data_IF_927316142911
#
_entry.id   IF_927316142911
#
_cell.length_a   1.000
_cell.length_b   1.000
_cell.length_c   1.000
_cell.angle_alpha   90.00
_cell.angle_beta   90.00
_cell.angle_gamma   90.00
#
_symmetry.space_group_name_H-M   'P 1'
#
loop_
_entity.id
_entity.type
_entity.pdbx_description
1 polymer ?
#
# COMPACT_ATOMS: atom_id res chain seq x y z
N UNK A 1 12.82 14.27 22.12
CA UNK A 1 11.00 13.47 22.04
C UNK A 1 10.45 13.20 20.97
N UNK A 2 10.27 12.25 20.88
CA UNK A 2 9.40 11.54 19.06
C UNK A 2 7.84 12.04 19.46
N UNK A 3 7.47 12.77 17.91
CA UNK A 3 6.07 12.08 18.22
C UNK A 3 5.47 10.78 18.25
N UNK A 4 5.04 10.84 18.82
CA UNK A 4 4.03 9.12 18.97
C UNK A 4 3.01 9.17 18.43
N UNK A 5 3.04 9.65 17.49
CA UNK A 5 1.38 9.63 16.28
C UNK A 5 2.02 8.54 14.95
N UNK A 6 2.86 8.26 14.53
CA UNK A 6 3.27 7.76 13.31
C UNK A 6 2.95 6.29 12.97
N UNK A 7 3.63 5.16 13.94
CA UNK A 7 3.44 4.10 13.37
C UNK A 7 3.06 3.10 14.82
N UNK A 8 1.55 3.01 14.56
CA UNK A 8 0.85 2.37 15.24
C UNK A 8 1.22 0.96 14.82
N UNK A 9 1.39 0.78 13.60
CA UNK A 9 1.24 -0.10 13.13
C UNK A 9 2.52 -0.09 12.05
N UNK A 10 3.23 -1.34 11.96
CA UNK A 10 4.52 -1.54 11.05
C UNK A 10 3.98 -3.39 10.26
N UNK A 11 4.76 -3.56 9.31
CA UNK A 11 3.79 -4.75 8.17
C UNK A 11 5.18 -5.08 7.71
N UNK A 12 5.69 -6.64 8.11
CA UNK A 12 6.54 -7.07 7.28
C UNK A 12 5.71 -7.83 6.05
N UNK A 13 6.50 -7.13 5.10
CA UNK A 13 5.79 -7.65 3.50
C UNK A 13 7.28 -8.48 2.80
N UNK A 14 7.18 -9.83 2.31
CA UNK A 14 6.20 -10.47 2.31
C UNK A 14 6.03 -12.09 2.76
N UNK A 15 5.28 -12.72 3.17
CA UNK A 15 5.24 -14.23 3.52
C UNK A 15 4.03 -14.70 2.22
N UNK A 16 4.57 -15.88 1.53
CA UNK A 16 3.88 -16.33 0.76
C UNK A 16 3.41 -17.66 1.54
N UNK A 17 2.33 -18.02 0.96
CA UNK A 17 1.77 -19.88 1.21
C UNK A 17 2.51 -20.17 -0.11
N UNK A 18 2.69 -21.75 0.27
CA UNK A 18 3.04 -23.08 -0.51
C UNK A 18 1.76 -22.90 -1.28
N UNK A 19 2.29 -23.88 -2.60
CA UNK A 19 0.50 -24.65 -3.56
C UNK A 19 -0.18 -25.00 -2.88
N UNK A 20 0.17 -25.68 -1.39
CA UNK A 20 -1.00 -26.29 -0.44
C UNK A 20 -1.82 -25.75 0.35
N UNK A 21 -1.64 -24.48 -0.10
CA UNK A 21 -2.31 -22.77 0.82
C UNK A 21 -1.34 -23.10 2.52
N UNK A 22 0.14 -22.98 2.75
CA UNK A 22 0.45 -23.07 3.73
C UNK A 22 1.71 -22.45 3.77
N UNK A 23 1.95 -21.64 4.54
CA UNK A 23 3.08 -21.19 4.96
C UNK A 23 4.14 -22.25 5.77
N UNK A 24 5.19 -22.22 4.87
CA UNK A 24 6.07 -22.86 5.74
C UNK A 24 7.26 -22.26 5.72
N UNK A 25 7.41 -21.61 6.66
CA UNK A 25 8.74 -20.92 7.38
C UNK A 25 9.82 -21.58 8.33
N UNK A 26 10.99 -21.14 7.59
CA UNK A 26 11.72 -21.88 7.74
C UNK A 26 12.47 -21.45 9.24
N UNK A 27 13.40 -21.94 9.65
CA UNK A 27 13.99 -21.65 11.27
C UNK A 27 14.37 -20.78 11.40
N UNK A 28 15.44 -20.31 10.35
CA UNK A 28 16.34 -18.57 10.19
C UNK A 28 15.16 -17.43 9.64
N UNK A 29 14.52 -17.71 8.88
CA UNK A 29 13.45 -16.61 8.83
C UNK A 29 12.28 -16.52 10.01
N UNK A 30 12.10 -17.56 10.68
CA UNK A 30 11.36 -17.30 12.04
C UNK A 30 11.62 -16.98 13.08
N UNK A 31 13.38 -17.13 12.78
CA UNK A 31 13.94 -15.67 14.06
C UNK A 31 14.14 -14.70 13.67
N UNK A 32 14.04 -14.22 11.93
CA UNK A 32 14.18 -13.04 11.72
C UNK A 32 12.98 -12.15 12.26
N UNK A 33 11.72 -12.98 11.69
CA UNK A 33 10.44 -12.14 11.76
C UNK A 33 10.33 -11.73 13.58
N UNK A 34 10.97 -13.04 14.21
CA UNK A 34 10.78 -13.05 15.82
C UNK A 34 11.18 -11.96 16.17
N UNK A 35 12.46 -11.72 15.63
CA UNK A 35 13.37 -10.58 16.77
C UNK A 35 13.00 -9.08 15.86
N UNK A 36 11.99 -9.31 14.60
CA UNK A 36 11.37 -7.86 13.65
C UNK A 36 10.23 -7.70 14.95
N UNK A 37 9.27 -8.88 15.30
CA UNK A 37 8.07 -8.85 15.95
C UNK A 37 8.71 -7.98 17.83
N UNK A 38 9.85 -8.85 18.33
CA UNK A 38 10.22 -8.38 19.38
C UNK A 38 10.82 -7.04 19.67
N UNK A 39 11.34 -6.43 18.69
CA UNK A 39 12.49 -5.37 18.53
C UNK A 39 11.16 -4.21 18.38
N UNK A 40 10.24 -4.05 17.60
CA UNK A 40 9.25 -3.16 17.48
C UNK A 40 8.72 -3.30 18.82
N UNK A 41 7.88 -4.06 19.27
CA UNK A 41 7.04 -4.61 20.44
C UNK A 41 7.79 -3.35 21.78
N UNK A 42 9.13 -3.41 21.53
CA UNK A 42 9.81 -3.16 23.15
C UNK A 42 9.92 -1.29 22.99
N UNK A 43 9.84 -0.82 21.65
CA UNK A 43 9.31 0.15 21.34
C UNK A 43 8.46 1.11 22.50
N UNK A 44 8.74 2.32 22.77
CA UNK A 44 7.60 2.82 23.74
C UNK A 44 6.89 4.32 22.91
N UNK A 45 5.41 4.59 22.68
CA UNK A 45 4.74 3.25 23.07
C UNK A 45 5.41 1.85 21.95
N UNK A 46 4.22 0.76 22.64
CA UNK A 46 4.73 -0.32 21.68
C UNK A 46 4.19 -0.48 20.26
N UNK A 47 4.66 -0.73 19.26
CA UNK A 47 4.63 -0.54 17.94
C UNK A 47 3.33 -2.23 17.55
N UNK A 48 2.29 -2.22 17.06
CA UNK A 48 1.91 -3.41 16.95
C UNK A 48 2.10 -3.79 15.21
N UNK A 49 2.42 -5.14 15.21
CA UNK A 49 3.11 -5.76 14.11
C UNK A 49 2.24 -6.91 13.13
N UNK A 50 1.89 -6.38 12.11
CA UNK A 50 1.15 -7.45 10.77
C UNK A 50 2.11 -7.63 9.43
N UNK A 51 2.22 -9.13 9.39
CA UNK A 51 2.91 -9.63 8.05
C UNK A 51 1.82 -9.68 6.95
N UNK A 52 2.46 -9.22 5.99
CA UNK A 52 1.56 -9.09 4.76
C UNK A 52 1.73 -10.23 3.79
N UNK A 53 0.46 -10.65 3.37
CA UNK A 53 0.66 -11.83 2.55
C UNK A 53 0.12 -11.71 0.96
N UNK A 54 1.20 -11.98 -0.25
CA UNK A 54 1.17 -12.02 -1.16
C UNK A 54 2.45 -10.74 -1.79
N UNK A 55 1.68 -9.67 -2.51
CA UNK A 55 2.40 -8.60 -2.95
C UNK A 55 2.60 -8.55 -4.20
N UNK A 56 2.37 -7.45 -4.99
CA UNK A 56 2.84 -7.28 -6.54
C UNK A 56 3.57 -8.02 -7.03
N UNK A 57 3.33 -8.64 -7.94
CA UNK A 57 4.21 -9.66 -8.99
C UNK A 57 3.87 -11.13 -8.71
N UNK A 58 3.16 -11.59 -7.33
CA UNK A 58 2.50 -12.68 -7.42
C UNK A 58 1.81 -13.39 -7.83
N UNK A 59 1.85 -14.53 -7.97
CA UNK A 59 0.64 -15.63 -8.71
C UNK A 59 -0.66 -15.30 -8.34
N UNK A 60 -1.43 -14.72 -8.85
CA UNK A 60 -2.89 -13.79 -8.78
C UNK A 60 -3.33 -15.14 -8.90
N UNK A 61 -3.53 -16.34 -9.59
CA UNK A 61 -4.33 -17.18 -9.55
C UNK A 61 -4.05 -18.20 -8.43
N UNK A 62 -2.52 -18.55 -7.93
CA UNK A 62 -2.91 -18.69 -6.46
C UNK A 62 -3.79 -18.53 -5.39
N UNK A 63 -4.17 -17.24 -5.60
CA UNK A 63 -5.13 -16.89 -4.51
C UNK A 63 -6.24 -16.87 -4.76
N UNK A 64 -6.58 -17.15 -6.09
CA UNK A 64 -8.20 -17.38 -6.93
C UNK A 64 -8.55 -18.74 -6.67
N UNK A 65 -7.65 -19.66 -6.87
CA UNK A 65 -7.69 -21.60 -6.76
C UNK A 65 -8.28 -21.55 -4.84
N UNK A 66 -7.42 -20.80 -4.25
CA UNK A 66 -7.12 -20.66 -2.61
C UNK A 66 -8.58 -20.26 -2.64
N UNK A 67 -8.78 -19.38 -2.58
CA UNK A 67 -10.22 -18.79 -2.52
C UNK A 67 -11.34 -19.43 -2.74
N UNK A 68 -11.56 -20.07 -3.91
CA UNK A 68 -12.47 -20.80 -4.58
C UNK A 68 -13.42 -22.01 -3.58
N UNK A 69 -12.32 -22.31 -2.86
CA UNK A 69 -13.42 -23.45 -2.24
C UNK A 69 -12.95 -23.51 -0.94
N UNK A 70 -14.14 -23.88 0.13
CA UNK A 70 -13.83 -23.97 1.46
C UNK A 70 -12.55 -24.74 2.30
N UNK A 71 -12.28 -25.57 1.45
CA UNK A 71 -11.38 -26.35 2.30
C UNK A 71 -10.08 -25.70 1.99
N UNK A 72 -9.72 -25.40 0.93
CA UNK A 72 -8.29 -24.61 0.71
C UNK A 72 -8.61 -23.44 1.24
N UNK A 73 -9.61 -22.43 1.70
CA UNK A 73 -9.79 -21.26 2.27
C UNK A 73 -9.31 -21.89 4.04
N UNK A 74 -10.03 -22.79 4.36
CA UNK A 74 -9.71 -23.07 5.67
C UNK A 74 -8.44 -23.81 6.23
N UNK A 75 -7.77 -24.52 4.76
CA UNK A 75 -6.15 -24.63 5.03
C UNK A 75 -5.17 -23.41 5.06
N UNK A 76 -5.48 -22.44 4.46
CA UNK A 76 -5.41 -21.37 4.44
C UNK A 76 -5.24 -19.96 5.55
N UNK A 77 -6.42 -20.27 5.73
CA UNK A 77 -6.62 -19.52 7.22
C UNK A 77 -6.02 -20.06 8.45
N UNK A 78 -6.34 -21.46 8.80
CA UNK A 78 -5.49 -22.04 9.67
C UNK A 78 -3.99 -21.97 9.61
N UNK A 79 -3.74 -21.58 8.63
CA UNK A 79 -1.98 -21.65 8.22
C UNK A 79 -1.54 -20.54 8.75
N UNK A 80 -2.11 -19.58 8.78
CA UNK A 80 -2.00 -17.90 8.25
C UNK A 80 -2.16 -17.53 10.20
N UNK A 81 -3.43 -18.05 10.42
CA UNK A 81 -3.14 -17.85 12.11
C UNK A 81 -2.22 -18.25 12.38
N UNK A 82 -1.74 -19.64 12.82
CA UNK A 82 -1.11 -20.33 13.70
C UNK A 82 -0.15 -19.90 13.02
N UNK A 83 0.67 -19.28 12.06
CA UNK A 83 2.23 -18.79 11.83
C UNK A 83 1.89 -17.00 12.94
N UNK A 84 1.26 -16.36 12.38
CA UNK A 84 0.88 -15.30 13.24
C UNK A 84 0.99 -15.59 14.69
N UNK A 85 0.56 -15.87 15.22
CA UNK A 85 1.00 -17.06 16.64
C UNK A 85 2.07 -17.38 17.19
N UNK A 86 2.72 -18.13 16.18
CA UNK A 86 3.76 -18.91 16.54
C UNK A 86 4.86 -17.14 16.73
N UNK A 87 4.96 -16.35 15.47
CA UNK A 87 5.74 -15.69 15.26
C UNK A 87 5.22 -14.45 16.45
N UNK A 88 4.41 -14.11 17.15
CA UNK A 88 3.78 -13.16 17.54
C UNK A 88 3.43 -11.87 16.94
N UNK A 89 2.91 -11.85 15.72
CA UNK A 89 2.43 -10.88 15.05
C UNK A 89 1.18 -10.45 15.66
N UNK A 90 0.73 -9.05 16.10
CA UNK A 90 -0.74 -8.59 16.20
C UNK A 90 -1.96 -8.95 15.39
N UNK A 91 -1.50 -9.13 13.62
CA UNK A 91 -2.89 -9.57 13.02
C UNK A 91 -1.58 -10.02 11.65
N UNK A 92 -2.28 -10.39 10.77
CA UNK A 92 -2.25 -10.59 8.93
C UNK A 92 -2.67 -9.51 8.23
N UNK A 93 -2.20 -9.27 6.90
CA UNK A 93 -2.37 -8.48 5.97
C UNK A 93 -2.89 -8.95 4.43
N UNK A 94 -3.97 -9.12 3.79
CA UNK A 94 -3.83 -10.12 2.86
C UNK A 94 -3.55 -9.01 1.41
N UNK A 95 -2.72 -9.11 0.89
CA UNK A 95 -2.22 -8.04 -0.50
C UNK A 95 -2.42 -8.62 -1.76
N UNK A 96 -3.29 -9.48 -2.05
CA UNK A 96 -4.01 -10.22 -3.66
C UNK A 96 -4.24 -9.21 -4.46
N UNK A 97 -2.67 -8.72 -5.28
CA UNK A 97 -3.18 -7.93 -6.56
C UNK A 97 -2.84 -8.63 -8.09
N UNK A 98 -4.19 -8.77 -8.75
CA UNK A 98 -5.67 -8.42 -7.90
C UNK A 98 -6.20 -9.72 -8.57
N UNK A 99 -7.74 -10.19 -7.68
CA UNK A 99 -8.66 -10.57 -8.26
C UNK A 99 -8.79 -10.21 -9.62
N UNK A 100 -9.26 -11.17 -10.82
CA UNK A 100 -8.99 -11.20 -12.09
C UNK A 100 -10.47 -11.16 -12.58
N UNK A 101 -11.78 -11.30 -12.00
CA UNK A 101 -13.25 -11.36 -12.20
C UNK A 101 -13.72 -11.20 -11.21
N UNK A 102 -15.65 -11.02 -11.80
CA UNK A 102 -16.36 -10.92 -10.49
C UNK A 102 -16.14 -11.96 -9.38
N UNK A 103 -16.23 -13.49 -9.95
CA UNK A 103 -16.23 -14.63 -9.35
C UNK A 103 -14.98 -14.66 -7.70
N UNK A 104 -13.63 -14.27 -8.38
CA UNK A 104 -12.83 -14.22 -7.23
C UNK A 104 -13.30 -12.87 -6.77
N UNK A 105 -13.60 -11.63 -6.84
CA UNK A 105 -14.16 -11.16 -6.07
C UNK A 105 -15.03 -11.27 -5.13
N UNK A 106 -16.04 -12.67 -5.50
CA UNK A 106 -17.03 -12.92 -4.53
C UNK A 106 -16.29 -13.89 -3.89
N UNK A 107 -15.45 -14.71 -4.59
CA UNK A 107 -14.83 -15.46 -3.17
C UNK A 107 -14.06 -14.53 -2.54
N UNK A 108 -13.40 -13.66 -2.36
CA UNK A 108 -12.32 -12.53 -1.38
C UNK A 108 -13.32 -12.46 -0.66
N UNK A 109 -14.79 -11.87 -0.76
CA UNK A 109 -15.80 -12.09 0.20
C UNK A 109 -16.23 -12.71 0.83
N UNK A 110 -16.14 -13.83 0.45
CA UNK A 110 -16.33 -15.40 1.26
C UNK A 110 -14.59 -15.49 2.31
N UNK A 111 -13.81 -15.57 1.68
CA UNK A 111 -12.69 -15.50 2.24
C UNK A 111 -12.44 -15.04 3.35
N UNK A 112 -12.78 -13.06 3.25
CA UNK A 112 -13.06 -12.72 4.35
C UNK A 112 -13.76 -12.88 5.73
N UNK A 113 -15.11 -13.35 5.13
CA UNK A 113 -15.82 -13.76 6.30
C UNK A 113 -15.34 -15.11 6.93
N UNK A 114 -15.01 -16.03 6.33
CA UNK A 114 -14.69 -17.30 6.90
C UNK A 114 -13.02 -17.06 7.61
N UNK A 115 -12.03 -16.31 7.41
CA UNK A 115 -10.86 -15.91 8.15
C UNK A 115 -11.56 -15.06 9.18
N UNK A 116 -12.59 -14.21 9.53
CA UNK A 116 -12.78 -12.70 10.73
C UNK A 116 -13.62 -14.01 11.70
N UNK A 117 -14.37 -15.74 11.13
CA UNK A 117 -14.76 -15.88 12.15
C UNK A 117 -13.55 -17.07 12.56
N UNK A 118 -12.67 -18.05 11.82
CA UNK A 118 -11.96 -18.50 12.53
C UNK A 118 -10.98 -17.23 14.00
N UNK A 119 -10.39 -16.08 12.67
CA UNK A 119 -9.65 -15.63 14.39
C UNK A 119 -10.90 -15.18 15.42
N UNK A 120 -12.39 -15.02 15.14
CA UNK A 120 -13.04 -15.29 16.90
C UNK A 120 -12.96 -16.10 17.24
N UNK A 121 -12.99 -17.34 16.68
CA UNK A 121 -12.78 -18.44 17.32
C UNK A 121 -11.92 -18.77 17.90
N UNK A 122 -10.74 -18.52 17.60
CA UNK A 122 -9.00 -18.61 17.75
C UNK A 122 -9.17 -17.64 19.06
N UNK A 123 -9.72 -16.85 19.02
CA UNK A 123 -9.79 -15.61 20.13
C UNK A 123 -10.03 -16.06 21.69
N UNK A 124 -11.75 -16.83 21.15
CA UNK A 124 -12.67 -16.92 22.52
C UNK A 124 -11.83 -18.84 23.25
N UNK A 125 -11.09 -19.46 22.37
CA UNK A 125 -10.38 -20.71 22.96
C UNK A 125 -9.20 -20.22 23.08
N UNK A 126 -7.99 -19.53 23.41
CA UNK A 126 -7.11 -19.09 23.46
C UNK A 126 -7.29 -18.26 24.43
N UNK A 127 -8.33 -17.43 24.96
CA UNK A 127 -8.34 -15.98 25.41
C UNK A 127 -7.15 -14.92 25.36
N UNK A 128 -6.62 -14.72 23.79
CA UNK A 128 -5.81 -14.02 23.41
C UNK A 128 -7.12 -12.90 22.87
N UNK A 129 -6.21 -11.44 22.48
CA UNK A 129 -6.90 -10.49 22.12
C UNK A 129 -7.13 -11.30 20.60
N UNK A 130 -8.37 -10.80 19.64
CA UNK A 130 -8.05 -10.85 18.14
C UNK A 130 -7.26 -10.63 17.51
N UNK A 131 -6.81 -11.88 16.69
CA UNK A 131 -5.83 -10.54 15.66
C UNK A 131 -6.55 -9.88 14.64
N UNK A 132 -5.51 -8.66 14.65
CA UNK A 132 -5.98 -8.12 12.96
C UNK A 132 -5.85 -8.82 11.81
N UNK A 133 -7.07 -8.00 11.10
CA UNK A 133 -7.16 -8.81 9.96
C UNK A 133 -6.70 -7.26 8.80
N UNK A 134 -6.53 -7.21 8.11
CA UNK A 134 -6.38 -5.85 7.31
C UNK A 134 -6.06 -6.48 5.34
N UNK A 135 -5.87 -5.38 4.60
CA UNK A 135 -6.16 -5.99 3.57
C UNK A 135 -5.30 -4.45 2.21
N UNK A 136 -4.36 -4.91 1.22
CA UNK A 136 -4.26 -3.63 0.27
C UNK A 136 -5.33 -4.03 -0.59
N UNK A 137 -5.55 -3.24 -1.70
CA UNK A 137 -6.45 -2.78 -2.59
C UNK A 137 -6.00 -1.99 -3.68
N UNK A 138 -7.00 -1.62 -4.28
CA UNK A 138 -6.63 -1.15 -5.62
C UNK A 138 -7.00 0.46 -5.26
N UNK A 139 -6.78 0.82 -5.73
CA UNK A 139 -6.96 2.95 -5.34
C UNK A 139 -8.69 2.91 -5.26
N UNK A 140 -9.30 2.93 -6.51
CA UNK A 140 -10.65 2.57 -6.15
C UNK A 140 -11.40 1.36 -5.72
N UNK A 141 -12.62 1.41 -5.45
CA UNK A 141 -13.54 0.54 -5.20
C UNK A 141 -13.87 -0.67 -6.04
N UNK A 142 -13.46 -0.54 -7.59
CA UNK A 142 -13.89 -0.57 -8.63
C UNK A 142 -12.81 -0.59 -9.91
N UNK A 143 -12.70 -1.83 -10.64
CA UNK A 143 -11.41 -1.63 -11.63
C UNK A 143 -11.67 -1.21 -12.72
N UNK A 144 -12.24 0.73 -12.92
CA UNK A 144 -13.00 0.95 -14.69
C UNK A 144 -11.38 0.94 -15.43
N UNK A 145 -10.50 1.03 -15.28
CA UNK A 145 -9.13 0.41 -16.46
C UNK A 145 -9.16 -0.42 -16.91
N UNK A 146 -9.35 -1.60 -16.50
CA UNK A 146 -9.42 -2.30 -16.45
C UNK A 146 -10.19 -3.29 -17.82
N UNK A 147 -10.27 -4.37 -18.69
CA UNK A 147 -10.91 -4.68 -19.55
C UNK A 147 -12.40 -5.45 -18.80
N UNK A 148 -11.59 -6.22 -17.81
CA UNK A 148 -12.97 -7.12 -17.23
C UNK A 148 -12.93 -6.35 -15.79
N UNK A 149 -14.25 -5.39 -15.75
CA UNK A 149 -14.95 -4.89 -14.88
C UNK A 149 -15.03 -5.56 -13.55
N UNK A 150 -14.61 -5.54 -12.50
CA UNK A 150 -14.76 -6.09 -10.87
C UNK A 150 -14.50 -4.92 -10.02
N UNK A 151 -15.41 -5.57 -8.59
CA UNK A 151 -15.49 -4.35 -7.78
C UNK A 151 -15.43 -5.01 -6.13
N UNK A 152 -14.74 -4.26 -5.55
CA UNK A 152 -14.68 -4.90 -4.30
C UNK A 152 -15.76 -5.25 -3.51
N UNK A 153 -16.20 -6.33 -2.57
CA UNK A 153 -16.87 -6.74 -1.83
C UNK A 153 -17.32 -5.95 -0.64
N UNK A 154 -17.59 -4.60 -0.90
CA UNK A 154 -17.83 -3.37 0.44
C UNK A 154 -18.12 -4.18 1.63
N UNK A 155 -19.60 -4.58 1.45
CA UNK A 155 -20.26 -5.04 2.66
C UNK A 155 -19.29 -6.36 3.34
N UNK A 156 -18.52 -7.30 3.23
CA UNK A 156 -17.93 -8.09 3.44
C UNK A 156 -16.69 -7.55 4.05
N UNK A 157 -15.87 -6.54 3.39
CA UNK A 157 -14.95 -5.52 3.77
C UNK A 157 -15.28 -4.98 5.33
N UNK A 158 -16.55 -3.98 5.55
CA UNK A 158 -17.22 -3.59 6.29
C UNK A 158 -17.61 -4.57 7.79
N UNK A 159 -17.74 -6.05 7.49
CA UNK A 159 -18.14 -7.08 8.13
C UNK A 159 -16.77 -7.26 8.75
N UNK A 160 -15.99 -7.60 7.86
CA UNK A 160 -14.82 -8.76 8.24
C UNK A 160 -12.67 -8.14 8.88
N UNK A 161 -12.88 -6.87 7.64
CA UNK A 161 -11.33 -6.47 8.35
C UNK A 161 -11.54 -4.69 8.89
N UNK A 162 -10.66 -5.21 9.78
CA UNK A 162 -9.92 -3.88 10.56
C UNK A 162 -10.07 -2.55 10.10
N UNK A 163 -9.36 -3.01 8.29
CA UNK A 163 -8.98 -1.79 7.66
C UNK A 163 -8.91 -2.27 6.59
N UNK A 164 -8.35 -1.07 5.24
CA UNK A 164 -8.12 -1.68 4.14
C UNK A 164 -6.63 -0.63 3.88
N UNK A 165 -5.88 -0.65 3.07
CA UNK A 165 -4.97 0.28 2.84
C UNK A 165 -4.74 0.40 1.42
N UNK A 166 -5.39 1.18 0.66
CA UNK A 166 -5.92 1.63 -0.63
C UNK A 166 -4.33 2.10 -0.93
N UNK A 167 -3.89 1.38 -2.14
CA UNK A 167 -2.99 1.93 -2.79
C UNK A 167 -2.65 3.17 -3.71
N UNK A 168 -2.61 4.16 -3.27
CA UNK A 168 -2.80 5.63 -3.69
C UNK A 168 -1.53 6.04 -4.68
N UNK A 169 -0.89 4.49 -5.57
CA UNK A 169 -0.15 5.13 -6.08
C UNK A 169 -0.06 4.08 -7.55
N UNK A 170 1.23 4.66 -8.59
CA UNK A 170 1.17 3.82 -9.48
C UNK A 170 0.57 4.05 -10.82
N UNK A 171 -0.50 5.20 -10.95
CA UNK A 171 -1.14 5.78 -12.07
C UNK A 171 -0.35 5.95 -13.28
N UNK A 172 0.69 5.92 -13.21
CA UNK A 172 1.77 6.37 -14.36
C UNK A 172 2.56 5.56 -14.55
N UNK A 173 4.07 5.11 -15.51
CA UNK A 173 4.77 4.47 -14.69
C UNK A 173 5.40 3.45 -15.78
N UNK A 174 6.38 2.69 -15.95
CA UNK A 174 6.96 2.31 -17.55
C UNK A 174 6.11 1.01 -17.99
N UNK A 175 4.88 1.45 -17.76
CA UNK A 175 4.21 0.56 -18.94
C UNK A 175 3.49 1.68 -19.88
N UNK A 176 3.56 2.94 -19.39
CA UNK A 176 3.23 4.08 -20.84
C UNK A 176 4.31 4.58 -20.49
N UNK A 177 5.31 4.87 -21.62
CA UNK A 177 6.60 5.75 -21.66
C UNK A 177 6.22 7.07 -22.74
N UNK A 178 4.52 6.96 -23.50
CA UNK A 178 4.49 7.97 -23.92
C UNK A 178 4.62 9.17 -23.30
N UNK A 179 4.40 9.26 -22.34
CA UNK A 179 4.28 10.65 -21.54
C UNK A 179 4.72 10.55 -19.92
N UNK A 180 5.41 11.71 -19.29
CA UNK A 180 5.63 11.33 -18.41
C UNK A 180 4.45 11.89 -17.00
N UNK A 181 4.12 11.42 -16.07
CA UNK A 181 3.36 11.40 -15.38
C UNK A 181 3.43 11.21 -13.89
N UNK A 182 2.52 12.27 -12.70
CA UNK A 182 2.35 11.99 -11.65
C UNK A 182 1.90 10.72 -10.92
N UNK A 183 2.77 9.89 -10.73
CA UNK A 183 2.06 8.44 -10.41
C UNK A 183 1.24 8.31 -9.49
N UNK A 184 1.40 9.58 -8.18
CA UNK A 184 0.54 8.86 -7.14
C UNK A 184 -0.24 10.79 -6.76
N UNK A 185 -0.68 11.03 -8.34
CA UNK A 185 -1.47 12.39 -8.42
C UNK A 185 -2.80 12.37 -7.08
N UNK A 186 -2.82 13.60 -6.57
CA UNK A 186 -4.16 13.57 -5.56
C UNK A 186 -5.22 14.05 -6.38
N UNK A 187 -4.78 14.94 -7.13
CA UNK A 187 -6.05 15.67 -7.84
C UNK A 187 -5.56 14.90 -9.62
N UNK A 188 -6.41 14.71 -10.25
CA UNK A 188 -6.59 14.85 -12.12
C UNK A 188 -7.61 15.57 -12.35
N UNK A 189 -7.04 16.57 -13.12
CA UNK A 189 -8.19 17.14 -13.99
C UNK A 189 -8.92 16.98 -14.73
N UNK A 190 -7.92 15.78 -15.19
CA UNK A 190 -8.25 15.32 -16.81
C UNK A 190 -8.86 14.02 -16.96
N UNK A 191 -8.52 12.91 -15.66
CA UNK A 191 -8.85 12.15 -15.54
C UNK A 191 -9.65 11.18 -13.99
N UNK A 192 -10.17 10.07 -14.00
CA UNK A 192 -10.63 9.24 -12.59
C UNK A 192 -9.23 9.31 -12.00
N UNK A 193 -8.21 8.82 -12.92
CA UNK A 193 -6.95 8.07 -11.97
C UNK A 193 -6.44 8.92 -11.13
N UNK A 194 -7.01 9.25 -9.48
CA UNK A 194 -6.25 9.89 -8.75
C UNK A 194 -6.59 9.53 -7.33
N UNK A 195 -6.21 9.56 -6.18
CA UNK A 195 -6.22 9.32 -4.73
C UNK A 195 -7.69 10.02 -4.31
N UNK A 196 -7.70 11.26 -5.12
CA UNK A 196 -9.35 11.85 -4.24
C UNK A 196 -10.22 10.81 -4.96
N UNK A 197 -10.53 11.06 -6.27
CA UNK A 197 -11.16 10.02 -6.84
C UNK A 197 -11.71 8.89 -5.81
N UNK A 198 -10.42 7.63 -6.18
CA UNK A 198 -10.48 6.57 -5.51
C UNK A 198 -11.07 5.98 -4.29
N UNK A 199 -9.97 7.35 -3.17
CA UNK A 199 -10.92 7.22 -1.78
C UNK A 199 -12.50 7.69 -2.00
N UNK A 200 -13.02 9.03 -2.91
CA UNK A 200 -14.26 9.19 -2.33
C UNK A 200 -15.16 7.89 -3.19
N UNK A 201 -14.68 7.05 -3.71
CA UNK A 201 -15.28 5.78 -4.68
C UNK A 201 -15.43 5.06 -4.14
N UNK A 202 -14.60 4.69 -2.55
CA UNK A 202 -15.10 3.83 -1.42
C UNK A 202 -15.68 4.48 -0.65
N UNK A 203 -15.70 5.52 0.02
CA UNK A 203 -16.73 6.42 0.74
C UNK A 203 -18.18 6.16 0.30
N UNK A 204 -18.60 6.46 -1.58
CA UNK A 204 -19.68 6.41 -1.78
C UNK A 204 -20.29 5.20 -2.15
N UNK A 205 -19.42 3.58 -2.30
CA UNK A 205 -19.77 2.43 -2.17
C UNK A 205 -20.16 2.00 -0.59
N UNK A 206 -20.02 2.92 0.43
CA UNK A 206 -20.34 2.66 1.84
C UNK A 206 -19.39 2.01 2.65
N UNK A 207 -18.42 2.08 1.83
CA UNK A 207 -16.79 1.64 2.97
C UNK A 207 -17.07 2.70 4.42
N UNK A 208 -16.78 2.61 5.30
CA UNK A 208 -16.91 3.20 6.96
C UNK A 208 -15.35 3.64 6.64
N UNK A 209 -15.40 5.02 6.71
CA UNK A 209 -14.27 6.04 6.54
C UNK A 209 -13.34 5.19 8.00
N UNK A 210 -13.25 4.85 8.81
CA UNK A 210 -13.00 4.43 10.23
C UNK A 210 -12.25 3.17 9.72
N UNK A 211 -12.71 2.53 8.40
CA UNK A 211 -11.34 1.41 7.56
C UNK A 211 -10.97 1.53 6.23
N UNK A 212 -10.72 2.69 6.47
CA UNK A 212 -10.00 3.34 5.27
C UNK A 212 -8.67 4.21 5.36
N UNK A 213 -7.32 3.40 4.75
CA UNK A 213 -6.18 4.24 5.34
C UNK A 213 -5.35 4.51 3.19
N UNK A 214 -5.50 5.84 3.60
CA UNK A 214 -4.63 6.48 2.38
C UNK A 214 -2.94 5.64 2.23
N UNK A 215 -2.68 5.10 1.07
CA UNK A 215 -1.29 4.99 0.92
C UNK A 215 -0.75 6.42 0.21
N UNK A 216 0.66 6.30 0.92
CA UNK A 216 1.66 7.20 0.32
C UNK A 216 3.35 6.15 -0.01
N UNK A 217 3.53 6.55 -1.65
CA UNK A 217 4.77 5.73 -2.24
C UNK A 217 5.64 6.67 -1.19
N UNK A 218 6.80 5.92 -1.02
CA UNK A 218 8.09 6.12 -0.51
C UNK A 218 9.24 6.23 -1.75
N UNK A 219 8.63 6.05 -3.15
CA UNK A 219 9.34 5.92 -4.24
C UNK A 219 8.82 6.95 -5.33
N UNK A 220 9.45 6.90 -6.45
CA UNK A 220 9.10 7.79 -7.64
C UNK A 220 8.93 6.83 -8.99
N UNK A 221 8.57 7.01 -10.05
CA UNK A 221 8.67 6.76 -11.77
C UNK A 221 9.68 7.54 -12.41
N UNK A 222 10.40 6.65 -13.46
CA UNK A 222 11.43 7.81 -14.03
C UNK A 222 11.31 7.90 -15.73
N UNK A 223 11.09 8.70 -16.24
CA UNK A 223 11.06 8.91 -17.85
C UNK A 223 12.37 9.51 -17.97
N UNK A 224 12.39 9.17 -19.69
CA UNK A 224 13.47 10.21 -20.29
C UNK A 224 12.61 10.74 -21.19
N UNK A 225 13.21 12.31 -20.91
CA UNK A 225 11.83 12.92 -22.39
C UNK A 225 12.53 13.22 -23.37
N UNK A 226 11.74 13.25 -24.57
CA UNK A 226 11.91 13.57 -25.72
C UNK A 226 12.85 14.74 -25.77
N UNK A 227 12.24 16.25 -25.28
CA UNK A 227 12.60 17.08 -25.52
C UNK A 227 13.25 17.68 -24.25
N UNK A 228 14.48 17.83 -23.31
CA UNK A 228 14.86 18.28 -22.30
C UNK A 228 14.43 19.50 -21.98
N UNK A 229 13.68 20.63 -22.75
CA UNK A 229 12.84 21.90 -22.46
C UNK A 229 11.78 21.67 -22.01
N UNK A 230 10.86 20.19 -22.88
CA UNK A 230 9.96 20.04 -21.68
C UNK A 230 9.67 19.07 -20.90
N UNK A 231 9.51 19.52 -20.20
CA UNK A 231 9.40 18.95 -18.78
C UNK A 231 8.72 19.01 -17.29
N UNK A 232 7.00 19.66 -17.94
CA UNK A 232 6.02 19.47 -17.10
C UNK A 232 5.23 18.41 -17.13
N UNK A 233 4.35 17.88 -16.07
CA UNK A 233 3.60 16.62 -16.44
C UNK A 233 2.73 16.53 -17.82
N UNK A 234 3.00 15.35 -18.37
CA UNK A 234 2.59 14.59 -19.17
C UNK A 234 3.62 15.41 -20.75
N UNK A 235 4.50 15.72 -20.52
CA UNK A 235 5.92 16.00 -21.22
C UNK A 235 6.19 15.18 -22.16
N UNK A 236 6.15 14.72 -23.48
CA UNK A 236 6.46 13.89 -24.40
C UNK A 236 7.93 12.82 -23.62
N UNK A 237 7.67 11.60 -23.67
CA UNK A 237 8.74 10.75 -22.86
C UNK A 237 9.13 9.86 -23.79
N UNK A 238 10.48 8.88 -24.56
CA UNK A 238 10.91 8.19 -25.16
C UNK A 238 10.94 7.35 -24.40
N UNK A 239 11.54 6.66 -23.06
CA UNK A 239 11.67 5.81 -22.99
C UNK A 239 11.20 5.48 -20.94
N UNK A 240 11.53 4.46 -20.38
CA UNK A 240 11.55 4.47 -18.81
C UNK A 240 13.09 5.02 -18.27
N UNK A 241 13.05 5.95 -17.70
CA UNK A 241 14.34 6.71 -17.09
C UNK A 241 14.79 5.65 -16.03
N UNK A 242 16.04 6.26 -15.05
CA UNK A 242 16.92 5.40 -14.50
C UNK A 242 16.49 4.73 -13.27
N UNK A 243 16.45 3.63 -12.50
CA UNK A 243 16.32 3.12 -11.33
C UNK A 243 16.09 1.07 -12.15
N UNK A 244 15.25 0.67 -11.04
CA UNK A 244 14.78 -0.88 -11.21
C UNK A 244 13.58 -0.70 -11.93
N UNK A 245 13.58 -0.59 -13.26
CA UNK A 245 12.21 -0.92 -14.27
C UNK A 245 11.56 0.55 -14.40
N UNK A 246 12.34 1.99 -14.21
CA UNK A 246 11.73 2.90 -14.09
C UNK A 246 11.54 3.83 -12.52
N UNK A 247 11.96 2.44 -11.33
CA UNK A 247 11.68 2.93 -10.12
C UNK A 247 13.18 3.53 -9.37
N UNK A 248 12.76 4.80 -8.57
CA UNK A 248 13.99 4.87 -7.39
C UNK A 248 12.89 4.99 -6.35
N UNK A 249 13.96 4.56 -5.35
CA UNK A 249 13.47 4.61 -3.68
C UNK A 249 13.28 6.18 -3.74
N UNK A 250 13.04 6.44 -2.50
CA UNK A 250 13.36 8.18 -2.05
C UNK A 250 14.62 8.78 -1.73
N UNK A 251 15.61 7.81 -1.30
CA UNK A 251 16.77 7.95 -1.08
C UNK A 251 17.49 8.31 -2.22
N UNK A 252 17.18 7.35 -3.26
CA UNK A 252 18.25 7.50 -4.30
C UNK A 252 17.70 8.53 -5.24
N UNK A 253 16.58 9.07 -5.37
CA UNK A 253 15.52 10.53 -5.73
C UNK A 253 16.57 11.19 -5.79
N UNK A 254 16.95 11.76 -4.04
CA UNK A 254 17.50 13.10 -3.28
C UNK A 254 18.98 12.49 -3.52
N UNK A 255 19.55 11.48 -3.89
CA UNK A 255 20.68 11.31 -4.28
C UNK A 255 20.94 11.47 -5.67
N UNK A 256 20.31 11.10 -6.36
CA UNK A 256 20.24 11.74 -8.00
C UNK A 256 20.13 13.40 -8.38
N UNK A 257 18.99 13.73 -7.40
CA UNK A 257 19.00 15.39 -7.60
C UNK A 257 20.14 15.83 -6.69
N UNK A 258 20.99 15.73 -5.53
CA UNK A 258 22.28 16.16 -5.14
C UNK A 258 23.05 16.17 -6.46
N UNK A 259 23.00 15.06 -6.88
CA UNK A 259 24.30 14.18 -7.86
C UNK A 259 24.56 15.10 -9.26
N UNK A 260 22.94 15.28 -9.91
CA UNK A 260 23.03 15.98 -11.12
C UNK A 260 22.63 17.77 -10.93
N UNK A 261 22.67 18.21 -10.21
CA UNK A 261 21.69 19.04 -9.81
C UNK A 261 20.49 19.73 -10.48
N UNK A 262 19.38 18.55 -10.10
CA UNK A 262 18.24 18.29 -10.83
C UNK A 262 17.46 19.63 -10.07
N UNK A 263 16.51 20.47 -10.85
CA UNK A 263 15.41 21.03 -10.72
C UNK A 263 14.27 20.61 -10.04
N UNK A 264 14.05 20.81 -8.70
CA UNK A 264 12.96 20.04 -8.36
C UNK A 264 11.25 21.23 -8.36
N UNK A 265 10.28 20.65 -8.75
CA UNK A 265 9.44 21.14 -9.18
C UNK A 265 8.23 20.94 -8.33
N UNK A 266 7.09 21.22 -7.71
CA UNK A 266 5.64 21.16 -7.04
C UNK A 266 4.58 21.17 -7.86
N UNK A 267 4.04 20.59 -8.17
CA UNK A 267 2.96 20.48 -9.10
C UNK A 267 1.54 20.80 -7.88
N UNK A 268 0.93 21.59 -8.02
CA UNK A 268 -0.06 21.87 -6.94
C UNK A 268 -1.45 21.46 -7.80
N UNK A 269 -1.34 21.33 -8.75
CA UNK A 269 -2.38 20.51 -9.76
C UNK A 269 -2.81 19.14 -9.20
N UNK A 270 -1.59 18.84 -9.17
CA UNK A 270 -1.83 17.43 -8.75
C UNK A 270 -1.25 17.02 -7.15
N UNK A 271 -0.98 17.78 -6.99
CA UNK A 271 -0.33 17.49 -5.56
C UNK A 271 1.07 16.42 -5.51
N UNK A 272 1.35 16.92 -6.38
CA UNK A 272 2.85 16.02 -6.45
C UNK A 272 4.41 16.69 -6.69
N UNK A 273 5.48 15.85 -6.68
CA UNK A 273 6.84 16.34 -7.00
C UNK A 273 7.27 16.00 -7.97
N UNK A 274 8.29 16.73 -8.62
CA UNK A 274 8.42 15.97 -9.63
C UNK A 274 10.44 16.42 -9.57
N UNK A 275 10.94 15.86 -10.09
CA UNK A 275 12.44 16.41 -10.49
C UNK A 275 12.85 16.31 -12.07
N UNK A 276 13.77 17.00 -12.66
CA UNK A 276 14.48 16.79 -13.77
C UNK A 276 15.97 16.99 -13.92
N UNK A 277 16.68 16.57 -14.56
CA UNK A 277 18.22 16.75 -14.80
C UNK A 277 18.59 16.50 -16.36
N UNK A 278 18.89 17.60 -17.47
CA UNK A 278 18.73 16.71 -18.82
C UNK A 278 17.74 16.34 -19.30
N UNK A 279 17.90 15.24 -19.41
CA UNK A 279 16.47 14.29 -20.37
C UNK A 279 15.94 13.65 -19.17
N UNK A 280 16.29 13.39 -17.98
CA UNK A 280 15.97 12.49 -16.83
C UNK A 280 14.61 13.47 -16.48
N UNK A 281 13.38 12.94 -16.42
CA UNK A 281 12.54 13.27 -15.11
C UNK A 281 12.22 12.21 -14.27
N UNK A 282 11.31 12.83 -12.69
CA UNK A 282 11.40 11.47 -11.96
C UNK A 282 9.94 12.20 -10.99
N UNK A 283 9.02 11.63 -11.30
CA UNK A 283 7.29 11.91 -10.09
C UNK A 283 7.47 11.23 -9.29
N UNK A 284 7.50 11.78 -8.21
CA UNK A 284 7.43 11.65 -6.80
C UNK A 284 6.56 12.45 -5.78
N UNK A 285 6.73 12.07 -4.52
CA UNK A 285 5.87 12.22 -3.09
C UNK A 285 7.23 12.92 -2.34
N UNK A 286 7.22 14.41 -2.22
CA UNK A 286 8.07 14.52 -1.06
C UNK A 286 7.83 15.13 0.16
N UNK A 287 8.08 15.85 1.04
CA UNK A 287 7.72 16.52 2.12
C UNK A 287 6.48 17.07 2.40
N UNK A 288 6.80 17.96 1.20
CA UNK A 288 5.45 18.89 0.96
C UNK A 288 3.93 18.45 0.77
N UNK A 289 3.90 17.14 -1.04
CA UNK A 289 2.79 16.76 -0.94
C UNK A 289 2.52 15.74 0.05
N UNK A 290 3.73 14.82 0.64
CA UNK A 290 3.23 13.97 1.41
C UNK A 290 2.54 14.82 2.59
N UNK A 291 2.77 15.57 3.47
CA UNK A 291 1.87 16.73 4.11
C UNK A 291 0.75 17.61 3.31
N UNK A 292 0.72 17.33 2.24
CA UNK A 292 -0.67 18.13 1.74
C UNK A 292 -1.87 17.18 1.65
N UNK A 293 -1.34 15.70 1.32
CA UNK A 293 -2.02 14.43 1.17
C UNK A 293 -2.18 14.20 2.63
N UNK A 294 -1.88 14.15 3.43
CA UNK A 294 -1.99 13.88 5.01
C UNK A 294 -2.93 14.63 5.08
N UNK A 295 -3.23 16.19 5.24
CA UNK A 295 -4.13 17.08 5.30
C UNK A 295 -5.86 16.89 4.73
N UNK A 296 -5.90 16.09 3.46
CA UNK A 296 -6.85 15.56 2.90
C UNK A 296 -7.54 14.53 3.19
N UNK A 297 -6.75 13.90 3.85
CA UNK A 297 -7.09 12.65 4.01
C UNK A 297 -7.77 12.64 5.65
N UNK A 298 -7.16 13.67 6.29
CA UNK A 298 -7.79 13.91 7.66
C UNK A 298 -8.80 14.89 7.27
N UNK A 299 -8.70 15.49 6.44
CA UNK A 299 -10.45 16.63 5.70
C UNK A 299 -11.31 15.14 4.94
N UNK A 300 -11.01 14.27 4.78
CA UNK A 300 -12.04 13.04 4.20
C UNK A 300 -12.74 12.24 5.17
N UNK A 301 -11.66 12.98 6.67
CA UNK A 301 -12.21 11.72 7.91
C UNK A 301 -11.91 10.39 7.78
N UNK A 302 -10.84 9.86 6.94
CA UNK A 302 -10.68 8.52 7.20
C UNK A 302 -9.77 8.44 8.02
N UNK A 303 -9.21 7.07 8.12
CA UNK A 303 -8.29 6.00 9.55
C UNK A 303 -7.35 6.85 9.47
N UNK A 304 -6.58 6.84 8.39
CA UNK A 304 -5.14 6.64 8.12
C UNK A 304 -4.55 6.81 6.76
N UNK A 305 -2.76 6.98 7.22
CA UNK A 305 -2.25 6.57 6.05
C UNK A 305 -1.59 5.44 5.98
N UNK A 306 -0.88 4.80 5.16
CA UNK A 306 -0.23 4.07 5.38
C UNK A 306 1.36 4.60 4.45
N UNK A 307 3.02 4.04 4.52
CA UNK A 307 3.97 4.30 3.41
C UNK A 307 4.25 3.05 2.98
N UNK A 308 4.64 2.78 1.45
CA UNK A 308 5.09 2.19 0.86
C UNK A 308 6.56 2.28 -0.06
N UNK A 309 7.75 2.14 0.55
CA UNK A 309 8.07 0.88 1.64
C UNK A 309 8.84 2.15 2.83
N UNK A 310 8.89 1.95 3.94
CA UNK A 310 9.42 3.12 5.29
C UNK A 310 10.76 2.59 4.88
N UNK A 311 11.13 1.56 4.24
CA UNK A 311 13.06 1.30 4.31
C UNK A 311 13.13 2.55 2.87
N UNK A 312 12.92 3.23 2.09
CA UNK A 312 12.95 4.11 1.33
C UNK A 312 13.22 5.62 1.61
N UNK A 313 12.95 5.68 2.49
CA UNK A 313 12.69 7.73 3.33
C UNK A 313 14.41 7.52 3.80
N UNK A 314 14.53 8.60 3.23
CA UNK A 314 16.27 9.37 4.06
C UNK A 314 15.97 9.90 5.31
N UNK A 315 16.42 8.86 6.47
CA UNK A 315 16.18 9.17 7.65
C UNK A 315 14.54 10.06 7.84
N UNK A 316 14.01 9.14 7.48
CA UNK A 316 12.67 9.42 7.76
C UNK A 316 12.05 10.43 7.76
N UNK A 317 12.61 11.37 6.63
CA UNK A 317 12.13 12.87 6.59
C UNK A 317 10.68 13.20 6.06
N UNK A 318 10.26 12.01 4.86
CA UNK A 318 8.82 12.10 4.67
C UNK A 318 8.12 11.46 5.65
N UNK A 319 8.07 10.75 6.10
CA UNK A 319 7.08 9.96 7.31
C UNK A 319 7.40 11.02 8.52
N UNK A 320 8.07 11.73 8.98
CA UNK A 320 8.53 12.43 10.22
C UNK A 320 7.23 13.61 9.70
N UNK A 321 7.46 14.48 8.76
CA UNK A 321 6.89 15.55 7.93
C UNK A 321 4.74 14.81 7.94
N UNK A 322 4.74 13.96 7.37
CA UNK A 322 3.13 13.50 7.37
C UNK A 322 2.49 12.93 9.18
N UNK A 323 3.52 12.09 9.76
CA UNK A 323 3.21 12.15 11.56
C UNK A 323 3.09 13.85 12.02
N UNK A 324 3.70 14.50 11.73
CA UNK A 324 3.51 15.69 12.54
C UNK A 324 2.13 16.33 12.01
N UNK A 325 1.68 16.42 10.81
CA UNK A 325 0.64 16.74 10.15
C UNK A 325 -0.70 16.26 10.47
N UNK A 326 -0.57 14.66 10.35
CA UNK A 326 -1.62 14.20 11.30
C UNK A 326 -1.70 14.47 12.58
N UNK A 327 -1.01 15.03 13.66
CA UNK A 327 -1.28 15.46 14.64
C UNK A 327 -2.19 16.86 15.52
N UNK A 328 -1.79 17.44 14.43
CA UNK A 328 -2.14 19.16 14.21
C UNK A 328 -3.87 19.12 13.73
N UNK A 329 -3.74 18.05 13.26
CA UNK A 329 -5.66 17.80 13.12
C UNK A 329 -6.21 17.38 14.11
N UNK A 330 -5.64 16.85 15.01
CA UNK A 330 -6.98 16.51 16.20
C UNK A 330 -7.23 17.38 17.14
#
# INVERSE_FOLDING_TARGET
>A
MTPSSCNDHIYYAFLMPTDTYKFEISTSTALELSNFTTTLRRKNPPVKTLYSIGGGGTDSHLFARMASNEKSRQTFINSAIETARRLDFDGMDLDWEFPENPTDMQNLGVLFMDWRRAINYEARKTHRAPLLLTAAVYFSVDFFLDEVYRKFPVRSINQNLDWINAMCYDYHGSWDTSATGAHAALYDPNSNISTSYGLRSWVKAGLFRSRLVMGLPLYGKTWVLKDPNSHEIGSAAVSVGPGDVGVLTNVEIEEFNKKNGAKIEHDMETVSTYSYAGSVWIGYDDSVSATLKVGFAQALRIRGYFFWAIGYDSEWKISRYASRAWAVGE
#
